data_IF_912659848206
#
_entry.id   IF_912659848206
#
_cell.length_a   1.000
_cell.length_b   1.000
_cell.length_c   1.000
_cell.angle_alpha   90.00
_cell.angle_beta   90.00
_cell.angle_gamma   90.00
#
_symmetry.space_group_name_H-M   'P 1'
#
loop_
_entity.id
_entity.type
_entity.pdbx_description
1 polymer ?
#
# COMPACT_ATOMS: atom_id res chain seq x y z
N UNK A 1 23.31 36.28 5.32
CA UNK A 1 23.99 36.65 4.24
C UNK A 1 25.74 36.46 5.65
N UNK A 2 26.67 36.59 4.77
CA UNK A 2 27.93 37.08 5.49
C UNK A 2 28.20 38.47 6.18
N UNK A 3 28.35 38.46 7.56
CA UNK A 3 28.30 39.62 7.90
C UNK A 3 30.16 40.72 8.04
N UNK A 4 30.76 39.46 7.29
CA UNK A 4 32.11 39.41 7.11
C UNK A 4 32.88 39.75 5.44
N UNK A 5 33.64 39.92 5.27
CA UNK A 5 34.15 39.22 3.44
C UNK A 5 34.77 38.28 4.30
N UNK A 6 34.68 37.06 3.26
CA UNK A 6 35.57 35.79 3.28
C UNK A 6 37.37 36.08 3.48
N UNK A 7 37.63 36.71 2.44
CA UNK A 7 38.93 36.43 2.12
C UNK A 7 40.03 37.70 3.21
N UNK A 8 39.04 39.23 3.19
CA UNK A 8 39.68 40.05 4.36
C UNK A 8 39.36 40.54 5.56
N UNK A 9 38.23 39.49 5.61
CA UNK A 9 37.84 39.64 7.02
C UNK A 9 37.04 41.39 7.42
N UNK A 10 37.10 42.51 6.79
CA UNK A 10 36.10 43.28 6.26
C UNK A 10 34.74 42.83 6.45
N UNK A 11 34.12 44.19 7.93
CA UNK A 11 33.00 43.92 8.07
C UNK A 11 31.81 44.50 7.07
N UNK A 12 31.06 43.06 6.57
CA UNK A 12 30.14 44.07 5.25
C UNK A 12 29.11 44.91 6.01
N UNK A 13 28.29 46.14 5.65
CA UNK A 13 27.39 46.49 6.09
C UNK A 13 26.26 46.49 5.01
N UNK A 14 24.74 47.09 5.62
CA UNK A 14 23.38 46.91 4.85
C UNK A 14 23.70 47.35 3.79
N UNK A 15 24.58 48.37 3.24
CA UNK A 15 24.83 49.19 2.42
C UNK A 15 25.68 48.63 1.15
N UNK A 16 26.20 47.70 1.52
CA UNK A 16 27.35 47.14 0.71
C UNK A 16 26.42 46.49 -0.34
N UNK A 17 26.13 46.51 -1.29
CA UNK A 17 25.41 45.90 -2.11
C UNK A 17 26.51 45.39 -3.46
N UNK A 18 27.49 46.00 -3.40
CA UNK A 18 28.70 45.51 -4.49
C UNK A 18 29.04 44.11 -4.52
N UNK A 19 28.81 43.48 -5.14
CA UNK A 19 29.62 41.95 -5.35
C UNK A 19 30.98 41.65 -5.25
N UNK A 20 32.00 43.08 -5.08
CA UNK A 20 33.25 43.28 -4.72
C UNK A 20 33.18 43.66 -3.59
N UNK A 21 34.27 43.02 -2.82
CA UNK A 21 34.90 43.69 -1.48
C UNK A 21 35.56 44.77 -2.02
N UNK A 22 35.31 45.99 -1.09
CA UNK A 22 35.49 47.35 -1.74
C UNK A 22 37.20 47.54 -1.07
N UNK A 23 37.77 46.64 -0.30
CA UNK A 23 38.60 46.71 0.43
C UNK A 23 39.93 45.64 -0.33
N UNK A 24 39.36 44.41 -0.86
CA UNK A 24 40.78 43.69 -1.42
C UNK A 24 40.15 43.24 -2.81
N UNK A 25 39.37 43.87 -3.44
CA UNK A 25 38.30 43.55 -4.72
C UNK A 25 37.18 42.19 -4.56
N UNK A 26 37.89 40.92 -3.83
CA UNK A 26 37.39 39.80 -4.40
C UNK A 26 35.50 39.63 -4.28
N UNK A 27 34.85 39.26 -5.53
CA UNK A 27 33.86 38.83 -5.60
C UNK A 27 33.44 38.09 -4.83
N UNK A 28 32.54 38.63 -4.02
CA UNK A 28 32.10 37.79 -2.66
C UNK A 28 31.18 36.76 -2.90
N UNK A 29 30.30 36.55 -4.03
CA UNK A 29 29.68 35.73 -4.35
C UNK A 29 30.16 34.24 -4.68
N UNK A 30 31.22 34.52 -5.31
CA UNK A 30 32.60 33.45 -6.29
C UNK A 30 33.50 32.84 -5.07
N UNK A 31 33.54 33.86 -4.29
CA UNK A 31 34.93 33.17 -3.20
C UNK A 31 34.40 32.26 -2.90
N UNK A 32 35.85 31.30 -3.16
CA UNK A 32 35.98 29.35 -3.04
C UNK A 32 34.69 28.92 -3.15
N UNK A 33 34.04 29.39 -4.94
CA UNK A 33 33.25 28.88 -5.27
C UNK A 33 32.84 27.30 -5.51
N UNK A 34 34.06 26.75 -6.22
CA UNK A 34 34.51 25.56 -6.35
C UNK A 34 34.56 24.69 -5.34
N UNK A 35 35.18 24.67 -3.56
CA UNK A 35 35.07 24.22 -2.88
C UNK A 35 33.12 24.16 -2.10
N UNK A 36 32.75 25.40 -2.56
CA UNK A 36 31.46 25.52 -1.81
C UNK A 36 30.34 24.35 -2.53
N UNK A 37 30.67 24.46 -3.86
CA UNK A 37 29.95 23.34 -4.70
C UNK A 37 30.53 21.48 -4.40
N UNK A 38 31.73 21.83 -4.23
CA UNK A 38 31.92 20.32 -4.10
C UNK A 38 31.31 20.03 -2.69
N UNK A 39 31.13 20.77 -1.42
CA UNK A 39 30.86 20.74 -0.27
C UNK A 39 29.35 20.40 -0.50
N UNK A 40 28.40 21.05 -1.15
CA UNK A 40 27.18 21.27 -1.35
C UNK A 40 27.13 19.69 -2.35
N UNK A 41 28.03 19.62 -3.24
CA UNK A 41 27.54 18.12 -4.04
C UNK A 41 27.62 16.56 -3.36
N UNK A 42 28.85 16.62 -2.48
CA UNK A 42 29.09 15.45 -0.92
C UNK A 42 27.75 15.36 -0.40
N UNK A 43 27.28 16.76 0.38
CA UNK A 43 25.95 16.90 1.07
C UNK A 43 24.46 16.32 0.52
N UNK A 44 24.84 16.92 -1.08
CA UNK A 44 23.70 16.15 -1.69
C UNK A 44 23.94 14.69 -2.16
N UNK A 45 24.86 14.06 -2.42
CA UNK A 45 25.46 12.61 -2.42
C UNK A 45 25.31 11.92 -1.22
N UNK A 46 25.36 12.79 0.04
CA UNK A 46 25.10 11.98 1.23
C UNK A 46 23.64 12.10 1.96
N UNK A 47 22.80 12.88 1.28
CA UNK A 47 21.48 12.83 1.60
C UNK A 47 20.27 11.87 0.54
N UNK A 48 21.41 12.00 -1.08
CA UNK A 48 20.76 11.34 -1.95
C UNK A 48 20.23 9.56 -1.81
N UNK A 49 21.90 9.50 -1.19
CA UNK A 49 22.59 7.70 -0.57
C UNK A 49 20.97 7.10 0.63
N UNK A 50 21.33 8.33 1.72
CA UNK A 50 20.56 7.83 2.70
C UNK A 50 19.11 7.96 2.01
N UNK A 51 18.27 8.75 1.36
CA UNK A 51 17.03 8.69 0.78
C UNK A 51 16.78 7.44 -0.33
N UNK A 52 17.77 6.96 -1.42
CA UNK A 52 18.21 5.27 -1.88
C UNK A 52 18.15 4.42 -1.20
N UNK A 53 19.09 4.52 0.15
CA UNK A 53 19.10 3.05 1.33
C UNK A 53 17.44 3.12 1.55
N UNK A 54 16.82 4.25 1.80
CA UNK A 54 15.07 4.51 2.33
C UNK A 54 14.35 3.73 1.48
N UNK A 55 14.44 3.74 0.14
CA UNK A 55 13.81 3.30 -0.69
C UNK A 55 14.31 1.77 -1.02
N UNK A 56 15.18 1.43 -0.85
CA UNK A 56 15.67 0.07 -1.33
C UNK A 56 14.86 -0.42 -0.20
N UNK A 57 15.14 -0.46 0.96
CA UNK A 57 14.49 -1.08 2.49
C UNK A 57 13.03 -0.91 2.04
N UNK A 58 12.37 -0.31 1.68
CA UNK A 58 10.74 0.16 1.30
C UNK A 58 9.99 -0.88 0.40
N UNK A 59 10.84 -0.64 -1.09
CA UNK A 59 10.88 -1.76 -2.32
C UNK A 59 11.00 -3.11 -1.72
N UNK A 60 12.32 -3.20 -1.11
CA UNK A 60 12.51 -4.87 -0.36
C UNK A 60 11.43 -5.51 0.37
N UNK A 61 10.74 -4.75 0.78
CA UNK A 61 9.60 -4.52 2.36
C UNK A 61 8.25 -5.28 1.53
N UNK A 62 7.94 -4.63 0.35
CA UNK A 62 7.08 -4.55 -0.22
C UNK A 62 7.00 -5.69 -1.74
N UNK A 63 8.21 -5.86 -2.39
CA UNK A 63 7.93 -6.76 -3.25
C UNK A 63 9.63 -6.93 -3.41
N UNK A 64 10.27 -7.36 -2.46
CA UNK A 64 11.87 -8.33 -2.66
C UNK A 64 11.65 -9.62 -2.73
N UNK A 65 10.63 -10.37 -2.21
CA UNK A 65 10.55 -11.65 -2.37
C UNK A 65 9.09 -12.20 -2.91
N UNK A 66 9.02 -13.46 -3.01
CA UNK A 66 7.62 -13.91 -3.63
C UNK A 66 6.84 -14.27 -2.12
N UNK A 67 7.50 -14.38 -0.94
CA UNK A 67 6.72 -14.51 0.15
C UNK A 67 5.93 -12.82 0.79
N UNK A 68 6.69 -11.62 0.68
CA UNK A 68 6.12 -10.49 0.77
C UNK A 68 5.52 -10.44 -0.17
N UNK A 69 5.61 -10.08 -1.32
CA UNK A 69 4.79 -10.03 -2.27
C UNK A 69 3.05 -10.51 -1.69
N UNK A 70 2.93 -11.89 -1.34
CA UNK A 70 2.11 -13.25 -1.03
C UNK A 70 1.45 -12.16 0.36
N UNK A 71 2.19 -11.57 1.40
CA UNK A 71 1.79 -11.04 2.39
C UNK A 71 0.58 -10.11 1.84
N UNK A 72 1.19 -9.34 0.94
CA UNK A 72 0.06 -7.99 0.88
C UNK A 72 -1.02 -8.67 0.39
N UNK A 73 -1.28 -9.69 -0.65
CA UNK A 73 -2.36 -10.18 -1.24
C UNK A 73 -3.15 -10.75 0.02
N UNK A 74 -2.51 -11.82 0.74
CA UNK A 74 -3.10 -12.30 1.64
C UNK A 74 -3.52 -11.92 2.81
N UNK A 75 -3.10 -10.23 3.17
CA UNK A 75 -3.44 -9.66 4.37
C UNK A 75 -4.64 -8.84 4.00
N UNK A 76 -4.59 -8.74 2.62
CA UNK A 76 -6.01 -8.16 2.30
C UNK A 76 -7.11 -8.66 2.17
N UNK A 77 -6.82 -9.80 1.94
CA UNK A 77 -8.15 -11.52 1.67
C UNK A 77 -9.06 -11.60 2.85
N UNK A 78 -8.64 -11.49 4.31
CA UNK A 78 -9.84 -11.25 5.75
C UNK A 78 -10.52 -10.07 5.19
N UNK A 79 -10.49 -9.21 4.81
CA UNK A 79 -11.68 -8.06 4.32
C UNK A 79 -12.94 -8.77 3.70
N UNK A 80 -12.58 -9.32 2.38
CA UNK A 80 -13.77 -10.09 2.05
C UNK A 80 -14.40 -11.43 2.78
N UNK A 81 -13.53 -12.01 4.07
CA UNK A 81 -14.22 -12.89 4.58
C UNK A 81 -15.65 -12.08 5.71
N UNK A 82 -14.94 -10.54 5.93
CA UNK A 82 -16.09 -10.05 6.59
C UNK A 82 -17.14 -9.94 6.20
N UNK A 83 -17.32 -9.40 4.83
CA UNK A 83 -18.43 -9.27 3.58
C UNK A 83 -19.48 -10.17 4.07
N UNK A 84 -18.77 -11.46 4.42
CA UNK A 84 -19.86 -12.78 4.54
C UNK A 84 -20.53 -12.89 5.66
N UNK A 85 -21.48 -13.56 5.69
CA UNK A 85 -22.56 -13.59 7.10
C UNK A 85 -22.06 -14.32 7.83
N UNK A 86 -21.54 -13.40 8.99
CA UNK A 86 -20.72 -14.37 10.34
C UNK A 86 -21.53 -14.88 11.30
N UNK A 87 -22.56 -14.33 11.29
CA UNK A 87 -23.85 -14.59 12.29
C UNK A 87 -24.96 -14.75 11.83
N UNK A 88 -25.98 -15.99 12.25
CA UNK A 88 -27.77 -15.87 12.14
C UNK A 88 -28.49 -16.15 12.78
N UNK A 89 -29.40 -15.08 12.96
CA UNK A 89 -30.27 -15.14 13.54
C UNK A 89 -31.66 -15.86 13.57
N UNK A 90 -32.22 -16.41 13.93
CA UNK A 90 -33.56 -17.19 13.18
C UNK A 90 -34.95 -16.76 14.37
N UNK A 91 -35.89 -16.47 14.09
CA UNK A 91 -37.08 -16.57 14.68
C UNK A 91 -38.27 -17.07 14.25
N UNK A 92 -39.60 -17.58 14.90
CA UNK A 92 -40.66 -18.40 14.46
C UNK A 92 -41.03 -17.70 12.53
N UNK A 93 -40.77 -16.06 12.46
CA UNK A 93 -41.20 -15.38 11.25
C UNK A 93 -40.06 -15.06 10.31
N UNK A 94 -38.97 -14.77 10.48
CA UNK A 94 -37.91 -14.72 9.75
C UNK A 94 -36.48 -15.34 9.92
N UNK A 95 -35.59 -15.15 9.12
CA UNK A 95 -33.94 -15.49 9.38
C UNK A 95 -33.12 -14.38 8.81
N UNK A 96 -32.42 -13.88 9.78
CA UNK A 96 -31.44 -12.80 9.28
C UNK A 96 -30.18 -13.13 9.24
N UNK A 97 -29.06 -12.51 8.32
CA UNK A 97 -28.03 -12.84 8.33
C UNK A 97 -27.20 -11.52 8.99
N UNK A 98 -26.21 -12.26 9.93
CA UNK A 98 -25.08 -10.49 10.00
C UNK A 98 -24.37 -10.46 9.62
N UNK A 99 -24.23 -9.62 8.56
CA UNK A 99 -23.30 -8.89 7.55
C UNK A 99 -22.73 -7.68 8.02
N UNK A 100 -21.59 -7.65 7.21
CA UNK A 100 -20.77 -6.19 7.63
C UNK A 100 -21.71 -5.16 7.30
N UNK A 101 -22.72 -5.37 6.32
CA UNK A 101 -23.44 -4.22 5.55
C UNK A 101 -24.66 -4.70 6.07
N UNK A 102 -25.30 -5.74 6.40
CA UNK A 102 -26.69 -5.80 6.88
C UNK A 102 -26.80 -5.91 8.84
N UNK A 103 -26.05 -5.82 9.11
CA UNK A 103 -25.85 -5.47 10.48
C UNK A 103 -27.21 -5.18 11.17
N UNK A 104 -28.02 -4.21 10.32
CA UNK A 104 -29.05 -3.51 11.04
C UNK A 104 -30.25 -3.99 10.09
N UNK A 105 -30.76 -4.47 9.73
CA UNK A 105 -32.15 -4.63 8.89
C UNK A 105 -32.35 -3.39 7.78
N UNK A 106 -31.32 -2.73 7.51
CA UNK A 106 -31.42 -1.85 6.65
C UNK A 106 -30.86 -0.44 6.92
N UNK A 107 -29.56 -0.71 8.16
CA UNK A 107 -28.96 0.57 8.16
C UNK A 107 -27.81 0.62 7.38
N UNK A 108 -27.21 1.36 6.75
CA UNK A 108 -25.68 2.04 6.60
C UNK A 108 -24.88 1.03 7.59
N UNK A 109 -23.31 0.48 7.73
CA UNK A 109 -22.63 1.06 8.70
C UNK A 109 -22.16 2.07 9.25
N UNK A 110 -22.16 2.75 8.49
CA UNK A 110 -21.89 4.46 8.35
C UNK A 110 -23.01 5.11 10.19
N UNK A 111 -24.63 4.91 8.87
CA UNK A 111 -26.24 4.96 10.33
C UNK A 111 -25.83 4.66 11.62
N UNK A 112 -25.45 3.12 11.70
CA UNK A 112 -25.02 2.41 12.65
C UNK A 112 -23.81 3.53 13.73
N UNK A 113 -22.72 3.42 12.84
CA UNK A 113 -21.97 4.39 13.88
C UNK A 113 -22.05 5.72 14.33
N UNK A 114 -22.86 6.20 13.49
CA UNK A 114 -23.31 7.93 13.79
C UNK A 114 -24.58 7.52 15.11
N UNK A 115 -25.44 6.48 14.39
CA UNK A 115 -26.44 6.26 15.73
C UNK A 115 -25.77 5.81 17.21
N UNK A 116 -24.56 4.88 16.88
CA UNK A 116 -23.69 4.50 18.28
C UNK A 116 -23.31 5.96 19.21
N UNK A 117 -22.34 6.43 18.29
CA UNK A 117 -21.76 7.87 18.81
C UNK A 117 -22.44 8.87 18.81
N UNK A 118 -23.98 9.03 18.27
CA UNK A 118 -24.91 9.59 18.82
C UNK A 118 -25.58 9.53 20.31
N UNK A 119 -25.64 8.11 20.47
CA UNK A 119 -26.71 7.81 21.91
C UNK A 119 -25.48 6.59 22.28
N UNK A 120 -24.12 6.85 22.43
CA UNK A 120 -23.54 6.39 23.58
C UNK A 120 -23.77 6.03 24.76
N UNK A 121 -24.42 6.48 25.62
CA UNK A 121 -25.28 6.59 26.61
C UNK A 121 -26.36 5.46 26.83
N UNK A 122 -26.94 5.59 25.93
CA UNK A 122 -28.34 4.43 25.79
C UNK A 122 -27.58 3.04 25.11
N UNK A 123 -26.85 2.65 24.16
CA UNK A 123 -25.81 1.61 23.88
C UNK A 123 -24.55 1.01 25.18
N UNK A 124 -24.15 2.28 25.77
CA UNK A 124 -23.46 1.13 26.59
C UNK A 124 -24.31 1.53 27.88
N UNK A 125 -24.58 2.43 28.83
CA UNK A 125 -25.36 2.12 29.75
C UNK A 125 -26.59 1.59 29.94
N UNK A 126 -27.34 2.17 28.78
CA UNK A 126 -28.75 0.71 29.02
C UNK A 126 -28.67 -0.49 29.11
N UNK A 127 -27.55 -0.88 28.52
CA UNK A 127 -27.14 -2.58 28.82
C UNK A 127 -27.03 -3.52 29.77
N UNK A 128 -26.62 -1.99 30.79
CA UNK A 128 -27.08 -2.76 32.13
C UNK A 128 -28.44 -2.61 33.17
N UNK A 129 -29.31 -2.25 32.53
CA UNK A 129 -30.64 -2.25 32.91
C UNK A 129 -31.36 -3.24 33.45
N UNK A 130 -31.82 -3.70 34.10
CA UNK A 130 -32.78 -4.96 34.76
C UNK A 130 -34.18 -4.89 33.85
N UNK A 131 -33.96 -6.03 33.18
CA UNK A 131 -34.98 -6.18 32.34
C UNK A 131 -34.41 -6.32 30.98
N UNK A 132 -33.30 -5.65 30.60
CA UNK A 132 -32.48 -6.24 29.15
C UNK A 132 -32.12 -7.97 29.57
N UNK A 133 -32.19 -8.79 29.04
CA UNK A 133 -31.97 -9.74 28.93
C UNK A 133 -30.33 -9.77 28.98
N UNK A 134 -29.60 -10.50 29.73
CA UNK A 134 -28.23 -10.66 28.85
C UNK A 134 -27.56 -10.79 27.50
N UNK A 135 -28.39 -11.62 27.02
CA UNK A 135 -29.08 -11.87 25.16
C UNK A 135 -28.43 -10.47 24.80
N UNK A 136 -29.40 -8.97 24.67
CA UNK A 136 -28.88 -7.95 24.16
C UNK A 136 -27.61 -7.36 24.00
N UNK A 137 -27.06 -7.46 25.47
CA UNK A 137 -26.09 -7.03 25.77
C UNK A 137 -24.34 -7.79 24.69
N UNK A 138 -24.88 -9.18 25.01
CA UNK A 138 -23.68 -10.35 24.27
C UNK A 138 -23.89 -10.09 23.46
N UNK A 139 -24.60 -9.84 22.48
CA UNK A 139 -24.95 -9.38 21.37
C UNK A 139 -24.38 -8.70 20.46
N UNK A 140 -24.36 -7.32 21.18
CA UNK A 140 -24.05 -6.31 20.99
C UNK A 140 -22.40 -5.96 20.95
N UNK A 141 -21.94 -6.93 22.16
CA UNK A 141 -20.49 -6.96 22.46
C UNK A 141 -19.75 -7.67 21.22
N UNK A 142 -20.64 -8.83 20.77
CA UNK A 142 -20.29 -9.63 19.82
C UNK A 142 -19.99 -8.91 18.59
N UNK A 143 -21.16 -7.72 18.48
CA UNK A 143 -21.25 -6.86 16.85
C UNK A 143 -19.99 -6.03 17.38
N UNK A 144 -19.42 -5.42 18.36
CA UNK A 144 -18.29 -4.37 18.71
C UNK A 144 -17.40 -5.38 18.65
N UNK A 145 -17.30 -6.55 18.59
CA UNK A 145 -15.84 -7.29 18.55
C UNK A 145 -15.54 -7.48 17.23
N UNK A 146 -16.64 -8.05 16.78
CA UNK A 146 -16.25 -8.08 15.08
C UNK A 146 -15.87 -6.40 14.04
N UNK A 147 -16.80 -5.44 14.55
CA UNK A 147 -15.45 -4.44 14.06
C UNK A 147 -14.55 -4.37 14.62
N UNK A 148 -14.25 -4.25 15.60
CA UNK A 148 -12.46 -4.35 16.14
C UNK A 148 -11.73 -5.14 15.41
N UNK A 149 -11.93 -6.52 15.21
CA UNK A 149 -11.79 -7.09 14.66
C UNK A 149 -11.50 -6.89 13.22
N UNK A 150 -12.45 -6.35 12.40
CA UNK A 150 -11.51 -5.85 10.83
C UNK A 150 -10.82 -4.65 11.26
N UNK A 151 -10.74 -3.71 12.26
CA UNK A 151 -10.38 -2.22 12.28
C UNK A 151 -8.86 -3.11 12.02
N UNK A 152 -8.37 -4.03 13.33
CA UNK A 152 -7.33 -4.59 13.56
C UNK A 152 -6.78 -4.75 12.15
N UNK A 153 -7.08 -5.89 11.85
CA UNK A 153 -6.80 -6.52 10.74
C UNK A 153 -6.49 -5.54 9.58
N UNK A 154 -7.46 -4.27 9.30
CA UNK A 154 -6.87 -2.90 8.11
C UNK A 154 -5.71 -2.36 8.95
N UNK A 155 -5.61 -2.07 10.44
CA UNK A 155 -4.66 -1.23 10.89
C UNK A 155 -2.93 -2.18 10.44
N UNK A 156 -3.23 -3.13 10.71
CA UNK A 156 -2.13 -4.67 10.35
C UNK A 156 -1.63 -4.12 9.10
N UNK A 157 -2.96 -4.31 8.11
CA UNK A 157 -2.67 -3.92 6.30
C UNK A 157 -1.86 -2.75 6.33
N UNK A 158 -2.13 -1.45 6.69
CA UNK A 158 -1.70 -0.53 6.53
C UNK A 158 -0.25 -0.13 7.26
N UNK A 159 -0.07 -0.55 8.45
CA UNK A 159 1.15 -1.12 8.94
C UNK A 159 2.37 -1.96 8.09
N UNK A 160 1.58 -3.07 7.30
CA UNK A 160 2.78 -3.01 5.93
C UNK A 160 3.76 -1.82 5.40
N UNK A 161 2.59 -0.71 5.42
CA UNK A 161 3.28 0.26 4.52
C UNK A 161 4.44 0.92 5.44
N UNK A 162 3.62 1.75 6.83
CA UNK A 162 4.11 1.99 7.31
C UNK A 162 5.63 2.06 8.13
N UNK A 163 5.75 0.58 8.38
CA UNK A 163 6.56 0.09 9.07
C UNK A 163 7.61 -0.45 8.18
N UNK A 164 7.42 -0.61 6.49
CA UNK A 164 8.36 -1.07 5.46
C UNK A 164 9.39 -0.35 5.85
N UNK A 165 9.79 -0.03 6.22
CA UNK A 165 11.43 0.94 6.53
C UNK A 165 12.07 -0.51 7.82
N UNK A 166 11.28 -1.34 8.76
CA UNK A 166 12.16 -2.24 9.92
C UNK A 166 11.44 -3.35 9.42
N UNK A 167 12.48 -4.53 8.54
CA UNK A 167 11.47 -5.88 7.99
C UNK A 167 11.70 -6.57 9.19
N UNK A 168 12.04 -6.70 10.12
CA UNK A 168 11.39 -7.70 11.60
C UNK A 168 10.51 -7.09 12.36
N UNK A 169 9.52 -6.48 12.23
CA UNK A 169 8.88 -5.72 13.14
C UNK A 169 7.91 -6.76 13.34
N UNK A 170 7.30 -7.46 14.56
CA UNK A 170 6.59 -8.46 15.23
C UNK A 170 5.00 -7.31 15.18
N UNK A 171 4.93 -6.36 15.09
CA UNK A 171 3.62 -5.62 15.01
C UNK A 171 2.43 -6.01 14.45
N UNK A 172 2.87 -6.36 13.28
CA UNK A 172 1.71 -6.75 12.21
C UNK A 172 1.30 -7.90 13.04
N UNK A 173 2.00 -9.43 13.46
CA UNK A 173 1.41 -10.33 13.92
C UNK A 173 0.49 -10.10 14.98
N UNK A 174 1.12 -9.60 15.81
CA UNK A 174 0.27 -9.03 17.15
C UNK A 174 -0.89 -8.31 16.52
N UNK A 175 -0.98 -7.11 15.97
CA UNK A 175 -1.92 -7.13 15.38
C UNK A 175 -3.12 -7.61 14.80
N UNK A 176 -2.70 -8.63 13.90
CA UNK A 176 -3.62 -9.66 12.78
C UNK A 176 -3.90 -10.56 14.14
N UNK A 177 -3.27 -10.81 15.26
CA UNK A 177 -3.61 -12.10 16.39
C UNK A 177 -4.61 -11.57 17.36
N UNK A 178 -4.44 -9.90 17.33
CA UNK A 178 -5.64 -9.49 18.51
C UNK A 178 -6.84 -9.78 17.61
N UNK A 179 -6.76 -9.51 15.96
CA UNK A 179 -7.91 -9.25 15.32
C UNK A 179 -8.73 -10.57 15.47
N UNK A 180 -7.57 -11.95 15.57
CA UNK A 180 -7.90 -12.95 15.93
C UNK A 180 -8.64 -13.26 16.63
N UNK A 181 -8.14 -13.00 18.09
CA UNK A 181 -8.99 -12.98 19.09
C UNK A 181 -9.75 -12.13 19.38
N UNK A 182 -10.33 -11.22 18.53
CA UNK A 182 -11.53 -10.23 18.36
C UNK A 182 -12.58 -11.46 18.08
N UNK A 183 -12.28 -11.78 16.93
CA UNK A 183 -13.50 -12.68 15.86
C UNK A 183 -13.55 -13.84 17.03
N UNK A 184 -12.73 -14.44 17.40
CA UNK A 184 -13.32 -15.01 18.21
C UNK A 184 -13.92 -14.92 19.21
N UNK A 185 -13.67 -14.20 20.20
CA UNK A 185 -14.30 -13.45 21.57
C UNK A 185 -15.29 -12.82 20.85
N UNK A 186 -15.93 -12.55 19.32
CA UNK A 186 -17.52 -11.96 19.08
C UNK A 186 -18.26 -13.32 18.71
N UNK A 187 -17.65 -14.23 18.75
CA UNK A 187 -18.08 -15.14 17.74
C UNK A 187 -18.70 -16.50 19.51
N UNK A 188 -17.95 -16.33 20.50
CA UNK A 188 -18.25 -16.83 22.22
C UNK A 188 -19.03 -15.47 22.36
N UNK A 189 -19.42 -14.68 22.60
CA UNK A 189 -20.55 -13.89 22.97
C UNK A 189 -21.31 -13.80 22.45
N UNK A 190 -21.63 -14.30 20.86
CA UNK A 190 -23.14 -14.01 20.48
C UNK A 190 -23.48 -15.56 20.40
N UNK A 191 -22.59 -16.63 20.74
CA UNK A 191 -23.29 -18.26 21.13
C UNK A 191 -23.56 -17.81 22.11
N UNK A 192 -23.36 -17.73 23.36
CA UNK A 192 -23.80 -17.18 24.67
C UNK A 192 -24.91 -16.44 24.64
N UNK A 193 -24.81 -15.05 24.00
CA UNK A 193 -26.18 -14.60 23.77
C UNK A 193 -27.60 -14.90 23.04
N UNK A 194 -26.88 -15.52 22.80
CA UNK A 194 -28.08 -16.25 21.96
C UNK A 194 -28.89 -17.66 23.09
N UNK A 195 -28.08 -18.38 23.74
CA UNK A 195 -28.14 -19.22 24.25
C UNK A 195 -29.08 -18.88 25.83
N UNK A 196 -28.78 -17.55 25.87
CA UNK A 196 -29.17 -16.60 26.88
C UNK A 196 -30.98 -16.24 26.58
N UNK A 197 -31.07 -16.00 25.35
CA UNK A 197 -32.31 -15.83 25.30
C UNK A 197 -33.63 -16.61 25.68
N UNK A 198 -34.13 -15.03 26.09
CA UNK A 198 -35.60 -15.86 26.93
C UNK A 198 -36.45 -16.26 25.99
N UNK A 199 -37.42 -17.62 25.87
CA UNK A 199 -38.61 -17.62 24.89
C UNK A 199 -39.39 -16.85 25.05
N UNK A 200 -39.55 -15.83 25.72
CA UNK A 200 -41.17 -15.16 26.16
C UNK A 200 -40.61 -13.54 25.89
N UNK A 201 -39.09 -12.97 25.65
CA UNK A 201 -38.73 -11.54 25.24
C UNK A 201 -38.59 -11.24 24.04
N UNK A 202 -39.09 -10.67 23.54
CA UNK A 202 -39.26 -10.01 22.05
C UNK A 202 -38.10 -9.23 22.05
N UNK A 203 -36.92 -9.70 20.87
CA UNK A 203 -35.84 -8.33 21.10
C UNK A 203 -36.04 -8.22 20.01
N UNK A 204 -35.79 -6.79 19.45
CA UNK A 204 -35.74 -5.75 18.67
C UNK A 204 -34.39 -5.52 18.14
N UNK A 205 -33.87 -6.51 17.16
CA UNK A 205 -32.97 -5.86 16.22
C UNK A 205 -33.29 -5.12 15.62
N UNK A 206 -32.91 -3.88 15.80
CA UNK A 206 -32.80 -2.24 14.80
C UNK A 206 -34.62 -2.24 14.59
N UNK A 207 -35.62 -2.67 13.27
CA UNK A 207 -36.62 -2.85 12.66
C UNK A 207 -37.43 -4.23 13.41
N UNK A 208 -36.64 -5.07 13.52
CA UNK A 208 -36.39 -6.86 13.04
C UNK A 208 -36.58 -7.36 14.99
N UNK A 209 -38.68 -7.54 14.82
CA UNK A 209 -38.41 -8.39 16.04
C UNK A 209 -38.53 -9.63 16.34
N UNK A 210 -37.37 -9.88 16.90
CA UNK A 210 -37.04 -11.37 17.43
C UNK A 210 -37.84 -11.90 18.28
N UNK A 211 -38.51 -13.09 17.88
CA UNK A 211 -39.32 -14.27 18.91
C UNK A 211 -38.69 -15.83 19.48
N UNK A 212 -38.46 -15.90 20.11
CA UNK A 212 -38.10 -17.41 20.18
C UNK A 212 -36.51 -17.76 19.24
N UNK A 213 -36.17 -16.44 19.88
CA UNK A 213 -34.33 -16.24 19.18
C UNK A 213 -33.55 -17.81 19.13
N UNK A 214 -33.03 -18.21 17.73
CA UNK A 214 -32.09 -18.92 17.56
C UNK A 214 -31.28 -18.52 16.64
N UNK A 215 -30.38 -19.08 16.82
CA UNK A 215 -29.02 -18.47 15.94
C UNK A 215 -27.76 -19.17 16.57
N UNK A 216 -27.28 -18.82 15.66
CA UNK A 216 -25.44 -20.14 15.48
C UNK A 216 -24.46 -19.44 14.54
N UNK A 217 -22.97 -19.10 15.13
CA UNK A 217 -22.03 -18.78 13.98
C UNK A 217 -22.40 -19.32 12.49
N UNK A 218 -22.40 -18.45 11.71
CA UNK A 218 -22.49 -18.81 10.23
C UNK A 218 -21.12 -19.02 9.48
N UNK A 219 -21.30 -19.56 8.40
CA UNK A 219 -20.12 -20.22 7.78
C UNK A 219 -18.67 -18.85 7.15
N UNK A 220 -19.60 -17.92 6.89
CA UNK A 220 -18.46 -16.58 6.87
C UNK A 220 -17.83 -16.25 7.79
N UNK A 221 -17.97 -16.67 8.86
CA UNK A 221 -17.26 -16.81 10.43
C UNK A 221 -15.95 -17.47 9.98
N UNK A 222 -16.74 -18.47 9.63
CA UNK A 222 -15.30 -19.99 9.62
C UNK A 222 -14.49 -19.08 8.35
N UNK A 223 -15.00 -18.79 7.40
CA UNK A 223 -14.18 -18.08 6.28
C UNK A 223 -12.92 -17.36 6.50
N UNK A 224 -13.60 -16.26 7.23
CA UNK A 224 -13.10 -15.35 7.81
C UNK A 224 -12.01 -15.38 8.97
N UNK A 225 -12.07 -16.30 9.85
CA UNK A 225 -11.18 -16.46 10.63
C UNK A 225 -9.91 -17.66 10.12
N UNK A 226 -10.22 -18.22 9.26
CA UNK A 226 -9.49 -18.93 8.64
C UNK A 226 -8.25 -18.04 7.67
N UNK A 227 -8.97 -17.24 6.87
CA UNK A 227 -8.50 -15.96 6.19
C UNK A 227 -6.97 -15.30 7.28
N UNK A 228 -7.67 -14.96 8.20
CA UNK A 228 -7.18 -14.06 9.38
C UNK A 228 -5.71 -15.15 10.08
N UNK A 229 -6.47 -16.28 10.27
CA UNK A 229 -5.17 -17.30 10.25
C UNK A 229 -4.05 -17.42 9.77
N UNK A 230 -4.47 -17.19 7.93
CA UNK A 230 -3.26 -17.32 6.86
C UNK A 230 -2.69 -16.09 7.02
N UNK A 231 -3.04 -14.91 7.27
CA UNK A 231 -3.08 -13.59 7.43
C UNK A 231 -1.55 -13.64 8.72
N UNK A 232 -2.12 -14.19 10.13
CA UNK A 232 -1.19 -14.11 11.14
C UNK A 232 -0.09 -14.89 10.86
N UNK A 233 -0.39 -16.46 9.89
CA UNK A 233 1.21 -17.44 9.04
C UNK A 233 1.82 -16.48 8.54
N UNK A 234 1.37 -15.74 7.61
CA UNK A 234 2.49 -15.06 6.51
C UNK A 234 3.42 -14.01 7.42
N UNK A 235 2.56 -13.18 7.57
CA UNK A 235 2.77 -12.59 8.95
C UNK A 235 4.25 -12.83 9.66
N UNK A 236 3.84 -13.62 10.29
CA UNK A 236 4.91 -14.20 11.45
C UNK A 236 6.27 -15.32 10.58
N UNK A 237 6.16 -15.70 9.17
CA UNK A 237 6.67 -16.19 8.27
C UNK A 237 7.62 -15.00 7.89
N UNK A 238 7.15 -14.11 7.27
CA UNK A 238 8.09 -13.07 6.75
C UNK A 238 8.68 -12.11 8.11
N UNK A 239 8.32 -12.39 9.35
CA UNK A 239 9.03 -11.90 10.59
C UNK A 239 10.12 -12.81 10.79
N UNK A 240 10.35 -13.44 10.61
CA UNK A 240 11.54 -15.08 10.49
C UNK A 240 11.99 -15.19 9.14
N UNK A 241 11.62 -14.38 8.25
CA UNK A 241 12.46 -14.63 6.81
C UNK A 241 13.75 -13.77 7.19
N UNK A 242 15.25 -14.13 6.37
CA UNK A 242 16.24 -13.41 6.23
C UNK A 242 15.86 -12.75 5.86
N UNK A 243 16.26 -11.73 6.06
CA UNK A 243 16.43 -9.65 5.76
C UNK A 243 18.05 -9.74 5.20
N UNK A 244 17.66 -9.28 3.85
CA UNK A 244 19.13 -8.74 3.34
C UNK A 244 19.52 -7.54 4.12
N UNK A 245 21.02 -7.00 3.84
CA UNK A 245 21.44 -6.07 4.55
C UNK A 245 21.76 -5.07 2.93
N UNK A 246 21.76 -3.63 3.99
CA UNK A 246 21.80 -2.28 3.16
C UNK A 246 22.66 -2.50 1.97
N UNK A 247 23.91 -3.21 1.88
CA UNK A 247 25.03 -2.95 0.80
C UNK A 247 24.16 -4.33 0.15
N UNK A 248 24.09 -5.59 0.29
CA UNK A 248 23.41 -6.00 -0.28
C UNK A 248 21.93 -5.76 -1.51
N UNK A 249 20.91 -4.90 -0.55
CA UNK A 249 20.24 -4.23 -1.58
C UNK A 249 20.78 -2.77 -2.29
N UNK A 250 21.30 -2.39 -1.96
CA UNK A 250 22.54 -1.42 -3.09
C UNK A 250 23.09 -2.05 -4.14
N UNK A 251 23.86 -3.29 -4.08
CA UNK A 251 24.80 -3.77 -4.90
C UNK A 251 23.45 -4.54 -6.11
N UNK A 252 22.64 -5.14 -5.22
CA UNK A 252 21.11 -5.40 -6.37
C UNK A 252 20.42 -4.56 -7.16
N UNK A 253 20.29 -3.21 -6.87
CA UNK A 253 19.91 -1.88 -7.62
C UNK A 253 20.78 -1.82 -8.49
N UNK A 254 21.97 -1.90 -8.14
CA UNK A 254 22.96 -1.36 -9.16
C UNK A 254 23.20 -2.19 -10.14
N UNK A 255 23.26 -3.66 -9.88
CA UNK A 255 22.82 -4.52 -10.96
C UNK A 255 21.90 -4.64 -12.06
N UNK A 256 20.45 -4.12 -11.14
CA UNK A 256 19.55 -3.84 -12.19
C UNK A 256 19.74 -2.78 -12.83
N UNK A 257 20.10 -1.62 -12.67
CA UNK A 257 20.21 -0.38 -13.26
C UNK A 257 21.50 -1.00 -14.31
N UNK A 258 22.07 -1.16 -14.63
CA UNK A 258 23.51 -2.21 -14.71
C UNK A 258 22.78 -2.85 -16.65
N UNK A 259 21.92 -3.85 -15.77
CA UNK A 259 21.08 -4.77 -16.46
C UNK A 259 20.00 -3.89 -17.73
N UNK A 260 19.73 -2.82 -17.22
CA UNK A 260 18.58 -1.68 -17.82
C UNK A 260 19.38 -1.01 -19.09
N UNK A 261 20.57 -0.61 -18.68
CA UNK A 261 21.18 0.13 -19.22
C UNK A 261 21.56 -0.55 -20.46
N UNK A 262 22.15 -1.87 -20.19
CA UNK A 262 22.98 -2.56 -20.98
C UNK A 262 21.48 -3.58 -22.17
N UNK A 263 20.72 -3.31 -21.62
CA UNK A 263 19.39 -3.86 -22.55
C UNK A 263 18.73 -2.54 -23.15
N UNK A 264 19.04 -1.22 -23.48
CA UNK A 264 18.78 -0.65 -23.70
C UNK A 264 19.66 -0.22 -25.02
N UNK A 265 20.92 0.09 -24.84
CA UNK A 265 21.98 -0.08 -24.99
C UNK A 265 22.12 -1.17 -26.94
N UNK A 266 21.40 -2.65 -26.08
CA UNK A 266 21.43 -3.67 -27.21
C UNK A 266 20.25 -3.57 -28.19
N UNK A 267 18.92 -2.97 -27.41
CA UNK A 267 17.67 -2.28 -27.99
C UNK A 267 18.28 -0.96 -29.33
N UNK A 268 18.93 -0.40 -28.69
CA UNK A 268 19.65 1.08 -29.20
C UNK A 268 20.41 0.46 -30.44
N UNK A 269 21.12 -0.34 -30.56
CA UNK A 269 22.31 -0.93 -31.43
C UNK A 269 21.74 -1.95 -32.73
N UNK A 270 20.40 -2.44 -31.84
CA UNK A 270 19.74 -3.32 -33.19
C UNK A 270 18.86 -2.71 -33.81
N UNK A 271 18.47 -1.55 -33.35
CA UNK A 271 17.49 -0.58 -34.34
C UNK A 271 18.14 0.30 -35.67
N UNK A 272 19.27 0.50 -34.85
CA UNK A 272 20.55 1.38 -35.59
C UNK A 272 20.99 0.47 -37.05
N UNK A 273 20.88 -0.98 -36.87
CA UNK A 273 21.64 -1.83 -37.56
C UNK A 273 20.44 -2.34 -38.39
N UNK A 274 19.32 -2.42 -37.89
CA UNK A 274 18.34 -2.34 -38.79
C UNK A 274 17.81 -1.10 -39.66
N UNK A 275 18.24 0.31 -39.30
CA UNK A 275 17.92 1.19 -39.98
C UNK A 275 19.17 1.09 -40.75
N UNK A 276 20.04 1.14 -41.20
CA UNK A 276 21.34 0.63 -41.83
C UNK A 276 20.54 -0.06 -43.03
N UNK A 277 20.37 -1.40 -42.81
CA UNK A 277 19.91 -2.28 -43.62
C UNK A 277 18.73 -1.57 -44.48
N UNK A 278 18.17 -1.19 -43.65
CA UNK A 278 16.63 -0.36 -44.64
C UNK A 278 17.07 0.66 -45.79
N UNK A 279 18.39 1.69 -45.23
CA UNK A 279 18.93 2.25 -46.18
C UNK A 279 19.21 1.31 -47.20
N UNK A 280 20.34 0.48 -46.85
CA UNK A 280 21.11 -0.14 -48.20
C UNK A 280 19.57 -0.94 -49.20
N UNK A 281 18.89 -1.34 -48.26
CA UNK A 281 17.77 -2.06 -49.58
C UNK A 281 17.12 -1.18 -50.15
N UNK A 282 17.03 0.16 -49.75
CA UNK A 282 16.45 1.01 -50.71
C UNK A 282 17.34 2.19 -51.24
N UNK A 283 18.35 2.41 -51.51
CA UNK A 283 19.80 2.76 -52.40
C UNK A 283 19.51 1.11 -53.60
N UNK A 284 19.42 0.07 -53.18
CA UNK A 284 19.31 -1.19 -53.81
C UNK A 284 18.25 -0.84 -54.56
N UNK A 285 17.26 -0.42 -54.21
CA UNK A 285 15.85 -0.37 -54.96
C UNK A 285 16.02 0.91 -56.09
N UNK A 286 16.74 1.64 -55.18
CA UNK A 286 16.49 2.61 -56.50
C UNK A 286 17.32 2.75 -57.66
N UNK A 287 19.13 2.08 -57.50
CA UNK A 287 19.56 1.43 -58.41
C UNK A 287 19.02 0.88 -59.37
N UNK A 288 17.89 -0.39 -58.82
CA UNK A 288 17.76 -0.77 -59.97
C UNK A 288 16.22 -0.43 -61.21
N UNK A 289 15.80 0.72 -60.26
CA UNK A 289 14.88 1.61 -60.92
C UNK A 289 15.42 2.84 -61.74
N UNK A 290 16.80 2.91 -61.47
CA UNK A 290 17.77 3.76 -62.22
C UNK A 290 17.85 2.95 -63.49
N UNK A 291 18.54 1.64 -63.26
CA UNK A 291 19.06 0.99 -64.62
C UNK A 291 17.90 0.61 -65.63
N UNK A 292 16.87 0.16 -64.67
CA UNK A 292 15.51 -0.24 -65.33
C UNK A 292 15.43 1.12 -66.25
N UNK A 293 15.26 2.18 -66.35
CA UNK A 293 14.88 3.32 -67.33
C UNK A 293 15.53 3.99 -68.12
N UNK A 294 17.08 3.57 -67.42
CA UNK A 294 18.09 3.54 -68.86
C UNK A 294 18.14 2.56 -69.40
N UNK A 295 17.91 1.28 -69.26
CA UNK A 295 17.22 0.23 -70.52
C UNK A 295 16.20 0.62 -70.96
N UNK A 296 15.07 0.91 -70.53
CA UNK A 296 14.02 1.42 -71.53
C UNK A 296 14.08 2.52 -72.36
N UNK A 297 15.27 3.75 -71.66
CA UNK A 297 15.52 4.58 -72.86
C UNK A 297 16.09 4.07 -74.22
N UNK A 298 17.60 3.10 -74.16
CA UNK A 298 18.16 2.83 -75.32
C UNK A 298 17.35 2.27 -75.76
N UNK A 299 16.30 1.19 -75.50
CA UNK A 299 15.47 0.83 -76.44
C UNK A 299 14.20 1.89 -77.22
N UNK A 300 14.24 2.31 -76.72
CA UNK A 300 13.01 3.71 -77.31
C UNK A 300 14.54 4.56 -78.24
N UNK A 301 15.36 4.41 -78.27
CA UNK A 301 16.12 5.30 -79.07
C UNK A 301 16.99 4.37 -80.20
N UNK A 302 16.88 3.33 -80.02
CA UNK A 302 17.01 1.86 -81.15
C UNK A 302 16.19 1.71 -81.92
N UNK A 303 14.45 2.04 -81.33
CA UNK A 303 13.70 1.63 -82.33
C UNK A 303 13.61 3.08 -83.28
N UNK A 304 14.14 4.25 -83.37
CA UNK A 304 14.03 5.98 -83.90
C UNK A 304 15.03 5.68 -85.03
N UNK A 305 16.39 4.55 -84.88
CA UNK A 305 16.77 4.53 -85.97
C UNK A 305 16.08 3.23 -87.06
#
# INVERSE_FOLDING_TARGET
MASSCPNCGKKLHWYDVKAECSNCGVSIPNFNWEERLEADNELAERKFASFYRALNRIAYSICGTKLRIARIVLSVLPAIGFILPWATIKSDAESVGLDLFGMTCNKSLIDLFKDFFGNTSLYITNMKYEGFSGTLSLTMYSMLLMVLSLLLAVIAFFLIFILAKRFKTKALTVFEGLSVLSAVGSAVCFTLGIKAAPNELGINFGSFPVYNATGGVAWGFYVALALLLVAVGINAAVAKAPSKTDDELESERLARKAAKEQKEYEAALKKEIEREEAEKKEKEEQARIVAEAKAKLAKSENKKK
#
